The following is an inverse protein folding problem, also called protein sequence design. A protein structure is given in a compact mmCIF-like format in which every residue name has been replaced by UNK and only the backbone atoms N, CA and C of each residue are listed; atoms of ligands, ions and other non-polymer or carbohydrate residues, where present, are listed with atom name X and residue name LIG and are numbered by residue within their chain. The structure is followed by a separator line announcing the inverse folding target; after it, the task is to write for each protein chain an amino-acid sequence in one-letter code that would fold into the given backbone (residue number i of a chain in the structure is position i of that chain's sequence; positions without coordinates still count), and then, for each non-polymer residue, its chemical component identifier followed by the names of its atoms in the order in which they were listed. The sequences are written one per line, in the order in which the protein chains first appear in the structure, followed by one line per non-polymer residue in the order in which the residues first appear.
data_IF_554897129160
#
_entry.id   IF_554897129160
#
_cell.length_a   1.000
_cell.length_b   1.000
_cell.length_c   1.000
_cell.angle_alpha   90.00
_cell.angle_beta   90.00
_cell.angle_gamma   90.00
#
_symmetry.space_group_name_H-M   'P 1'
#
loop_
_entity.id
_entity.type
_entity.pdbx_description
1 polymer ?
#
# COMPACT_ATOMS: atom_id res chain seq x y z
N UNK A 1 17.43 -3.62 45.43
CA UNK A 1 15.79 -3.05 45.55
C UNK A 1 15.61 -2.72 43.91
N UNK A 2 15.04 -3.66 43.24
CA UNK A 2 14.63 -3.33 41.95
C UNK A 2 13.21 -3.05 41.80
N UNK A 3 12.95 -1.71 41.51
CA UNK A 3 11.44 -1.42 41.65
C UNK A 3 10.78 -1.79 40.37
N UNK A 4 11.83 -1.80 39.06
CA UNK A 4 11.59 -2.56 37.70
C UNK A 4 11.05 -3.41 37.84
N UNK A 5 11.79 -4.26 38.61
CA UNK A 5 10.96 -6.06 38.60
C UNK A 5 9.88 -6.28 39.60
N UNK A 6 9.50 -5.43 41.22
CA UNK A 6 8.76 -5.55 41.55
C UNK A 6 6.95 -4.96 40.75
N UNK A 7 7.80 -3.19 40.14
CA UNK A 7 6.36 -3.39 39.14
C UNK A 7 6.26 -3.83 38.11
N UNK A 8 7.18 -5.05 37.25
CA UNK A 8 7.08 -5.93 36.22
C UNK A 8 5.81 -7.21 36.86
N UNK A 9 6.27 -7.33 37.98
CA UNK A 9 5.81 -8.38 38.55
C UNK A 9 3.77 -8.13 38.86
N UNK A 10 3.99 -6.72 39.33
CA UNK A 10 2.62 -6.36 39.90
C UNK A 10 2.16 -6.13 38.26
N UNK A 11 2.20 -5.74 36.82
CA UNK A 11 1.73 -5.69 35.50
C UNK A 11 1.37 -7.24 35.04
N UNK A 12 2.59 -7.90 35.34
CA UNK A 12 2.59 -9.61 34.98
C UNK A 12 1.27 -10.27 35.29
N UNK A 13 0.69 -9.68 36.50
CA UNK A 13 -0.32 -10.68 37.65
C UNK A 13 -1.44 -9.96 37.04
N UNK A 14 -1.54 -8.85 36.24
CA UNK A 14 -2.88 -8.67 35.24
C UNK A 14 -3.04 -9.48 33.86
N UNK A 15 -3.46 -10.55 34.06
CA UNK A 15 -4.09 -11.83 33.09
C UNK A 15 -4.10 -10.75 31.91
N UNK A 16 -4.96 -9.79 31.62
CA UNK A 16 -5.29 -8.83 30.95
C UNK A 16 -4.03 -8.45 30.02
N UNK A 17 -3.22 -7.84 31.01
CA UNK A 17 -1.99 -6.97 30.42
C UNK A 17 -0.79 -7.85 29.74
N UNK A 18 -0.99 -8.82 30.32
CA UNK A 18 0.11 -10.41 29.60
C UNK A 18 -0.85 -10.99 28.74
N UNK A 19 -2.14 -10.92 28.41
CA UNK A 19 -2.29 -11.25 27.09
C UNK A 19 -2.31 -9.89 26.35
N UNK A 20 -2.49 -8.48 26.27
CA UNK A 20 -1.87 -7.59 25.29
C UNK A 20 -0.73 -7.90 25.21
N UNK A 21 0.23 -8.19 25.99
CA UNK A 21 1.88 -7.74 25.94
C UNK A 21 2.13 -8.94 25.02
N UNK A 22 1.39 -10.07 25.34
CA UNK A 22 1.98 -11.51 24.30
C UNK A 22 1.19 -11.30 22.92
N UNK A 23 -0.12 -10.64 22.78
CA UNK A 23 -0.59 -10.71 21.25
C UNK A 23 0.25 -9.25 20.74
N UNK A 24 0.65 -8.32 21.31
CA UNK A 24 1.14 -7.20 20.36
C UNK A 24 2.71 -7.44 20.10
N UNK A 25 3.46 -8.65 21.19
CA UNK A 25 4.57 -9.37 20.93
C UNK A 25 4.68 -10.39 19.81
N UNK A 26 3.25 -10.94 19.78
CA UNK A 26 3.25 -12.43 18.79
C UNK A 26 3.23 -11.42 17.35
N UNK A 27 1.98 -10.57 17.45
CA UNK A 27 1.52 -9.56 16.56
C UNK A 27 2.62 -8.76 15.22
N UNK A 28 3.96 -8.49 15.98
CA UNK A 28 4.87 -7.77 15.58
C UNK A 28 6.11 -8.98 15.18
N UNK A 29 6.11 -10.44 15.72
CA UNK A 29 6.81 -10.99 15.47
C UNK A 29 6.23 -11.55 13.66
N UNK A 30 4.89 -11.90 14.07
CA UNK A 30 4.48 -12.43 12.62
C UNK A 30 4.56 -11.03 11.49
N UNK A 31 4.48 -10.00 11.96
CA UNK A 31 4.73 -8.85 10.78
C UNK A 31 6.21 -8.81 10.40
N UNK A 32 6.90 -8.88 11.20
CA UNK A 32 8.43 -8.98 10.48
C UNK A 32 8.77 -9.70 9.89
N UNK A 33 8.43 -10.84 10.23
CA UNK A 33 9.04 -12.40 9.71
C UNK A 33 7.88 -12.95 8.34
N UNK A 34 7.08 -12.71 8.69
CA UNK A 34 5.48 -13.03 7.29
C UNK A 34 4.70 -11.64 6.81
N UNK A 35 5.09 -10.48 7.33
CA UNK A 35 4.65 -9.37 7.06
C UNK A 35 4.55 -9.13 4.98
N UNK A 36 5.49 -9.48 4.14
CA UNK A 36 5.57 -9.46 3.01
C UNK A 36 4.88 -10.86 2.38
N UNK A 37 4.72 -11.31 2.79
CA UNK A 37 3.86 -13.37 2.49
C UNK A 37 2.87 -12.40 3.32
N UNK A 38 1.96 -11.98 3.67
CA UNK A 38 0.92 -11.55 4.28
C UNK A 38 0.27 -10.46 3.41
N UNK A 39 0.98 -9.67 2.92
CA UNK A 39 0.79 -8.51 2.21
C UNK A 39 -0.24 -8.88 1.20
N UNK A 40 -0.56 -10.03 0.66
CA UNK A 40 -1.58 -10.08 -0.76
C UNK A 40 -2.56 -10.39 -0.18
N UNK A 41 -2.73 -11.32 1.54
CA UNK A 41 -3.80 -11.26 2.13
C UNK A 41 -4.51 -10.62 2.69
N UNK A 42 -3.83 -9.53 3.21
CA UNK A 42 -4.09 -7.98 3.67
C UNK A 42 -5.06 -7.17 3.23
N UNK A 43 -4.46 -7.32 1.77
CA UNK A 43 -4.99 -6.37 0.67
C UNK A 43 -6.35 -7.02 0.39
N UNK A 44 -6.51 -8.57 0.23
CA UNK A 44 -7.48 -9.56 -0.25
C UNK A 44 -8.58 -9.03 1.09
N UNK A 45 -8.68 -9.20 2.00
CA UNK A 45 -9.69 -8.81 2.83
C UNK A 45 -9.92 -7.44 2.77
N UNK A 46 -9.14 -6.43 2.95
CA UNK A 46 -9.26 -4.95 2.85
C UNK A 46 -10.68 -4.68 1.50
N UNK A 47 -10.21 -5.55 0.30
CA UNK A 47 -10.74 -5.01 -0.95
C UNK A 47 -12.20 -5.81 -0.88
N UNK A 48 -12.01 -6.97 -0.48
CA UNK A 48 -13.09 -7.72 -0.31
C UNK A 48 -14.33 -7.57 0.96
N UNK A 49 -13.68 -6.80 1.47
CA UNK A 49 -14.75 -5.87 2.54
C UNK A 49 -15.45 -4.83 2.10
N UNK A 50 -14.62 -4.20 0.86
CA UNK A 50 -15.30 -3.13 -0.05
C UNK A 50 -16.33 -3.63 -0.88
N UNK A 51 -15.69 -5.11 -1.47
CA UNK A 51 -16.41 -5.30 -2.47
C UNK A 51 -17.95 -5.87 -1.56
N UNK A 52 -18.04 -6.57 -0.26
CA UNK A 52 -19.06 -7.35 0.19
C UNK A 52 -20.10 -6.28 0.30
N UNK A 53 -19.36 -4.83 0.66
CA UNK A 53 -20.64 -3.82 0.61
C UNK A 53 -21.26 -3.73 -0.67
N UNK A 54 -20.93 -3.88 -1.71
CA UNK A 54 -21.91 -4.07 -3.07
C UNK A 54 -22.35 -5.44 -2.82
N UNK A 55 -21.60 -6.52 -2.74
CA UNK A 55 -22.53 -7.52 -2.84
C UNK A 55 -23.67 -7.44 -2.15
N UNK A 56 -23.88 -6.57 -0.82
CA UNK A 56 -25.10 -6.30 0.27
C UNK A 56 -25.77 -5.65 -0.51
N UNK A 57 -25.80 -4.51 -1.51
CA UNK A 57 -26.43 -3.37 -1.94
C UNK A 57 -27.43 -4.72 -3.10
N UNK A 58 -26.60 -5.50 -3.42
CA UNK A 58 -27.49 -6.14 -5.02
C UNK A 58 -28.32 -7.55 -4.10
N UNK A 59 -27.86 -7.98 -2.89
CA UNK A 59 -28.54 -9.09 -2.42
C UNK A 59 -29.81 -8.50 -1.64
N UNK A 60 -29.78 -6.67 -1.01
CA UNK A 60 -31.16 -6.21 -0.69
C UNK A 60 -32.27 -6.20 -1.66
N UNK A 61 -31.50 -5.81 -2.86
CA UNK A 61 -32.43 -5.59 -4.54
C UNK A 61 -33.27 -6.99 -4.53
N UNK A 62 -32.74 -8.38 -3.88
CA UNK A 62 -33.62 -9.78 -3.95
C UNK A 62 -32.71 -10.52 -4.50
N UNK A 63 -31.28 -9.96 -5.11
CA UNK A 63 -30.50 -11.42 -5.62
C UNK A 63 -30.15 -12.61 -4.80
N UNK A 64 -30.11 -13.70 -5.09
CA UNK A 64 -29.22 -14.62 -4.50
C UNK A 64 -27.60 -14.27 -4.36
N UNK A 65 -27.22 -14.44 -2.80
CA UNK A 65 -25.94 -14.35 -2.66
C UNK A 65 -24.92 -14.55 -3.78
N UNK A 66 -25.19 -16.11 -4.06
CA UNK A 66 -23.87 -16.55 -4.99
C UNK A 66 -24.23 -15.66 -6.24
N UNK A 67 -25.52 -15.44 -6.75
CA UNK A 67 -25.29 -14.41 -7.85
C UNK A 67 -25.20 -13.17 -7.94
N UNK A 68 -25.16 -12.35 -6.55
CA UNK A 68 -24.68 -11.26 -6.46
C UNK A 68 -23.42 -11.17 -6.31
N UNK A 69 -22.22 -12.25 -5.77
CA UNK A 69 -21.30 -12.19 -5.42
C UNK A 69 -20.95 -12.32 -6.83
N UNK A 70 -21.33 -13.48 -8.05
CA UNK A 70 -20.95 -13.82 -9.19
C UNK A 70 -20.86 -12.52 -10.30
N UNK A 71 -22.02 -11.51 -9.87
CA UNK A 71 -22.08 -9.98 -11.18
C UNK A 71 -20.83 -9.24 -10.16
N UNK A 72 -21.18 -8.90 -9.05
CA UNK A 72 -19.99 -7.79 -8.89
C UNK A 72 -18.73 -8.63 -8.85
N UNK A 73 -17.89 -9.90 -8.51
CA UNK A 73 -16.54 -10.36 -8.66
C UNK A 73 -16.27 -10.22 -10.30
N UNK A 74 -17.56 -10.49 -11.46
CA UNK A 74 -16.91 -10.00 -12.58
C UNK A 74 -17.01 -8.58 -13.21
N UNK A 75 -17.56 -7.98 -12.03
CA UNK A 75 -17.42 -6.43 -12.77
C UNK A 75 -16.32 -6.45 -12.22
N UNK A 76 -15.50 -6.18 -10.82
CA UNK A 76 -14.36 -6.26 -10.64
C UNK A 76 -13.24 -6.71 -11.17
N UNK A 77 -13.23 -8.30 -11.49
CA UNK A 77 -12.15 -8.73 -12.42
C UNK A 77 -12.11 -7.60 -14.03
N UNK A 78 -13.09 -7.14 -14.38
CA UNK A 78 -13.10 -6.61 -15.40
C UNK A 78 -12.27 -5.35 -15.36
N UNK A 79 -12.75 -4.51 -14.48
CA UNK A 79 -12.45 -3.29 -13.60
C UNK A 79 -10.71 -3.00 -13.62
N UNK A 80 -10.58 -4.54 -12.97
CA UNK A 80 -9.20 -4.41 -12.82
C UNK A 80 -7.99 -5.16 -13.95
N UNK A 81 -8.96 -5.84 -15.02
CA UNK A 81 -8.29 -5.81 -16.43
C UNK A 81 -8.38 -4.56 -17.46
N UNK A 82 -9.34 -3.82 -17.16
CA UNK A 82 -9.14 -2.62 -17.94
C UNK A 82 -8.31 -1.16 -17.63
N UNK A 83 -8.29 -1.40 -16.13
CA UNK A 83 -7.29 -0.61 -15.73
C UNK A 83 -5.72 -0.80 -15.87
N UNK A 84 -5.93 -2.54 -16.32
CA UNK A 84 -4.00 -2.53 -16.36
C UNK A 84 -3.99 -2.36 -17.95
N UNK A 85 -4.76 -3.08 -18.62
CA UNK A 85 -5.06 -2.84 -20.24
C UNK A 85 -5.17 -1.34 -21.02
N UNK A 86 -5.43 -0.57 -19.63
CA UNK A 86 -5.82 0.56 -20.56
C UNK A 86 -5.11 2.17 -19.56
N UNK A 87 -5.50 2.03 -18.55
CA UNK A 87 -5.11 2.88 -17.55
C UNK A 87 -3.35 2.83 -16.88
N UNK A 88 -2.78 1.76 -17.20
CA UNK A 88 -2.03 1.40 -16.81
C UNK A 88 -0.76 1.56 -17.77
N UNK A 89 -0.66 1.44 -19.17
CA UNK A 89 -0.23 1.90 -20.07
C UNK A 89 -0.01 3.49 -20.52
N UNK A 90 -1.13 4.25 -20.33
CA UNK A 90 -1.38 5.50 -20.63
C UNK A 90 -0.55 6.66 -19.42
N UNK A 91 -0.88 5.64 -18.15
CA UNK A 91 -0.02 6.50 -17.41
C UNK A 91 1.37 6.07 -17.23
N UNK A 92 1.90 4.81 -17.91
CA UNK A 92 3.15 4.74 -18.06
C UNK A 92 3.77 5.34 -19.32
N UNK A 93 3.26 5.63 -20.12
CA UNK A 93 3.85 6.70 -21.16
C UNK A 93 3.78 8.07 -20.98
N UNK A 94 2.28 8.36 -20.35
CA UNK A 94 2.68 10.07 -20.01
C UNK A 94 3.79 10.10 -18.85
N UNK A 95 4.23 9.12 -18.15
CA UNK A 95 5.17 9.70 -16.82
C UNK A 95 6.48 9.43 -18.04
N UNK A 96 6.89 8.35 -18.61
CA UNK A 96 7.86 8.48 -19.47
C UNK A 96 8.13 9.24 -20.37
N UNK A 97 7.18 10.41 -21.21
CA UNK A 97 6.73 11.29 -21.56
C UNK A 97 7.14 12.55 -20.65
N UNK A 98 6.81 12.16 -19.76
CA UNK A 98 7.40 13.36 -18.50
C UNK A 98 8.93 13.72 -18.73
N UNK A 99 9.44 12.25 -18.10
CA UNK A 99 10.90 12.11 -17.71
C UNK A 99 11.41 12.45 -18.99
N UNK A 100 11.61 12.25 -20.07
CA UNK A 100 11.88 12.24 -21.34
C UNK A 100 12.04 14.21 -21.96
N UNK A 101 11.34 14.10 -21.15
CA UNK A 101 10.65 16.19 -21.30
C UNK A 101 11.33 16.83 -20.59
N UNK A 102 11.91 16.37 -19.60
CA UNK A 102 12.92 16.98 -18.06
C UNK A 102 14.05 17.58 -19.27
N UNK A 103 15.07 16.94 -19.50
CA UNK A 103 16.41 17.53 -20.29
C UNK A 103 16.26 18.53 -21.25
N UNK A 104 15.13 17.84 -21.86
CA UNK A 104 14.82 19.38 -23.36
C UNK A 104 14.44 20.81 -22.47
N UNK A 105 13.41 20.26 -21.44
CA UNK A 105 13.20 21.98 -20.35
C UNK A 105 14.59 22.35 -19.90
N UNK A 106 15.49 21.40 -19.46
CA UNK A 106 16.74 22.17 -18.60
C UNK A 106 17.74 22.65 -20.11
N UNK A 107 17.92 22.35 -21.42
CA UNK A 107 18.55 22.23 -22.15
C UNK A 107 17.87 24.03 -22.75
N UNK A 108 16.60 24.27 -22.69
CA UNK A 108 16.17 25.61 -22.75
C UNK A 108 16.52 26.68 -21.65
N UNK A 109 16.09 25.99 -20.84
CA UNK A 109 16.76 26.75 -19.45
C UNK A 109 18.50 27.19 -19.55
N UNK A 110 18.99 25.97 -19.66
CA UNK A 110 20.25 26.48 -19.72
C UNK A 110 20.58 27.76 -21.18
N UNK A 111 20.20 27.90 -21.92
CA UNK A 111 20.13 28.75 -23.23
C UNK A 111 19.89 29.93 -22.74
N UNK A 112 18.75 30.34 -21.95
CA UNK A 112 18.51 31.58 -21.45
C UNK A 112 19.43 31.90 -20.47
N UNK A 113 19.69 30.70 -19.55
CA UNK A 113 20.69 31.46 -18.28
C UNK A 113 21.63 31.78 -18.62
N UNK A 114 22.49 31.13 -20.10
CA UNK A 114 23.64 31.97 -20.95
C UNK A 114 23.39 33.70 -21.16
N UNK A 115 22.69 33.76 -21.50
CA UNK A 115 22.06 35.64 -21.78
C UNK A 115 21.82 35.86 -20.07
N UNK A 116 21.55 35.43 -19.30
CA UNK A 116 21.89 36.12 -18.18
C UNK A 116 23.33 37.07 -17.88
N UNK A 117 24.12 37.02 -17.75
CA UNK A 117 25.37 37.94 -17.42
C UNK A 117 25.22 38.94 -19.15
N UNK A 118 24.62 38.83 -20.02
CA UNK A 118 24.54 40.29 -21.06
C UNK A 118 23.17 40.86 -20.58
N UNK A 119 22.42 40.39 -19.74
CA UNK A 119 21.34 41.65 -19.37
C UNK A 119 21.93 41.88 -17.17
N UNK A 120 22.30 41.31 -16.96
CA UNK A 120 22.33 41.51 -15.40
C UNK A 120 24.03 41.47 -14.93
N UNK A 121 25.19 41.98 -14.95
CA UNK A 121 26.46 41.25 -15.19
C UNK A 121 26.91 42.27 -13.58
N UNK A 122 26.24 42.65 -13.20
CA UNK A 122 26.28 43.52 -11.63
C UNK A 122 26.03 42.43 -10.66
N UNK A 123 25.51 41.02 -11.28
CA UNK A 123 24.78 40.27 -10.05
C UNK A 123 25.00 38.44 -10.42
N UNK A 124 25.69 38.59 -11.62
CA UNK A 124 26.50 36.93 -11.94
C UNK A 124 27.26 37.44 -13.41
N UNK A 125 28.39 36.46 -12.52
CA UNK A 125 29.46 36.19 -13.76
C UNK A 125 29.77 35.01 -14.45
N UNK A 126 30.11 34.62 -15.65
CA UNK A 126 30.15 34.36 -16.77
C UNK A 126 30.70 32.68 -16.23
N UNK A 127 31.64 33.32 -15.74
CA UNK A 127 32.47 31.61 -14.69
C UNK A 127 31.04 30.84 -13.51
N UNK A 128 30.31 31.90 -12.61
CA UNK A 128 29.44 30.80 -12.04
C UNK A 128 28.16 30.59 -12.74
N UNK A 129 27.90 31.69 -14.00
CA UNK A 129 26.58 30.63 -14.79
C UNK A 129 27.15 29.08 -15.37
N UNK A 130 28.32 29.55 -16.07
CA UNK A 130 29.16 27.85 -16.32
C UNK A 130 29.38 26.65 -15.63
N UNK A 131 29.78 27.40 -14.21
CA UNK A 131 29.59 26.12 -12.68
C UNK A 131 28.43 25.49 -12.79
N UNK A 132 27.30 26.37 -12.77
CA UNK A 132 25.96 25.98 -12.66
C UNK A 132 25.35 25.18 -13.12
N UNK A 133 25.77 25.46 -14.69
CA UNK A 133 25.48 24.77 -15.82
C UNK A 133 26.10 23.55 -15.57
N UNK A 134 27.90 23.41 -15.56
CA UNK A 134 28.43 22.03 -15.19
C UNK A 134 27.95 21.30 -14.43
N UNK A 135 27.21 21.69 -13.04
CA UNK A 135 26.65 20.72 -12.09
C UNK A 135 25.45 20.33 -13.07
N UNK A 136 24.55 21.19 -13.34
CA UNK A 136 23.35 20.33 -13.89
C UNK A 136 23.22 19.49 -14.92
N UNK A 137 24.74 19.30 -15.34
CA UNK A 137 24.74 18.23 -16.79
C UNK A 137 25.05 17.06 -16.04
N UNK A 138 26.51 17.42 -14.83
CA UNK A 138 26.12 16.22 -14.58
C UNK A 138 25.23 15.16 -13.12
N UNK A 139 24.65 15.98 -12.92
CA UNK A 139 23.71 15.39 -11.85
C UNK A 139 22.34 14.93 -13.17
N UNK A 140 22.21 15.86 -14.75
CA UNK A 140 21.45 14.66 -15.53
C UNK A 140 21.94 13.21 -16.03
N UNK A 141 23.11 13.48 -15.79
CA UNK A 141 23.91 12.31 -16.45
C UNK A 141 23.71 11.04 -15.15
N UNK A 142 24.09 11.53 -13.81
CA UNK A 142 23.54 10.54 -12.70
C UNK A 142 22.39 9.79 -12.52
N UNK A 143 21.69 10.79 -13.07
CA UNK A 143 19.87 10.85 -12.94
C UNK A 143 19.75 9.59 -13.97
N UNK A 144 20.12 9.91 -15.27
CA UNK A 144 19.65 9.51 -16.71
C UNK A 144 20.80 8.08 -16.44
N UNK A 145 21.51 7.48 -16.09
CA UNK A 145 22.18 6.50 -15.29
C UNK A 145 21.33 5.00 -14.41
N UNK A 146 20.84 5.93 -13.38
CA UNK A 146 20.11 5.47 -12.06
C UNK A 146 18.31 5.43 -13.30
N UNK A 147 17.86 5.96 -13.95
CA UNK A 147 16.93 5.47 -14.48
C UNK A 147 17.11 4.12 -15.60
N UNK A 148 17.80 3.65 -16.36
CA UNK A 148 18.17 3.16 -16.78
C UNK A 148 18.27 2.07 -15.93
N UNK A 149 19.33 1.78 -14.70
CA UNK A 149 19.36 0.82 -13.88
C UNK A 149 18.46 0.38 -13.13
N UNK A 150 17.43 1.12 -12.90
CA UNK A 150 15.82 0.56 -12.37
C UNK A 150 15.35 0.20 -13.71
N UNK A 151 15.48 0.22 -14.83
CA UNK A 151 14.62 -0.13 -16.16
C UNK A 151 15.43 -2.06 -15.91
N UNK A 152 16.29 -2.34 -15.79
CA UNK A 152 17.15 -3.92 -15.69
C UNK A 152 16.73 -3.96 -14.46
N UNK A 153 16.83 -3.55 -13.40
CA UNK A 153 16.77 -4.41 -12.41
C UNK A 153 15.11 -4.87 -11.78
N UNK A 154 13.90 -4.77 -12.48
CA UNK A 154 13.20 -4.50 -13.36
C UNK A 154 12.35 -5.97 -12.91
N UNK A 155 12.83 -6.60 -14.01
CA UNK A 155 13.10 -8.44 -14.26
C UNK A 155 12.24 -9.14 -13.42
N UNK A 156 13.15 -8.77 -11.88
CA UNK A 156 12.96 -9.63 -11.30
C UNK A 156 11.62 -9.36 -10.14
N UNK A 157 11.33 -8.54 -9.98
CA UNK A 157 10.29 -7.71 -10.03
C UNK A 157 8.73 -7.80 -10.28
N UNK A 158 9.06 -8.15 -12.02
CA UNK A 158 7.74 -8.56 -12.33
C UNK A 158 7.21 -9.92 -11.96
N UNK A 159 7.96 -11.00 -12.09
CA UNK A 159 7.64 -12.29 -11.74
C UNK A 159 6.91 -12.42 -9.87
N UNK A 160 7.01 -11.15 -8.78
CA UNK A 160 6.45 -11.53 -7.91
C UNK A 160 5.22 -10.38 -8.07
N UNK A 161 5.45 -9.37 -9.16
CA UNK A 161 3.88 -8.89 -9.30
C UNK A 161 2.81 -9.42 -10.06
N UNK A 162 3.68 -10.56 -10.89
CA UNK A 162 2.64 -11.77 -11.99
C UNK A 162 1.85 -12.63 -10.71
N UNK A 163 2.66 -13.15 -9.55
CA UNK A 163 1.94 -13.85 -8.44
C UNK A 163 1.15 -12.98 -7.77
N UNK A 164 1.27 -12.21 -7.82
CA UNK A 164 0.23 -11.25 -6.70
C UNK A 164 -0.79 -11.11 -7.41
N UNK A 165 -0.67 -10.58 -8.88
CA UNK A 165 -1.91 -10.51 -9.32
C UNK A 165 -3.00 -11.42 -10.00
N UNK A 166 -2.31 -12.31 -9.90
CA UNK A 166 -3.39 -13.93 -9.92
C UNK A 166 -3.91 -14.05 -8.71
N UNK A 167 -2.94 -14.27 -7.29
CA UNK A 167 -3.16 -14.88 -6.06
C UNK A 167 -4.12 -13.55 -5.45
N UNK A 168 -4.34 -12.74 -5.90
CA UNK A 168 -4.71 -11.56 -4.89
C UNK A 168 -6.50 -11.81 -5.68
N UNK A 169 -6.50 -11.26 -6.65
CA UNK A 169 -7.93 -12.11 -7.14
C UNK A 169 -8.78 -12.85 -6.69
N UNK A 170 -7.73 -14.12 -6.76
CA UNK A 170 -8.22 -15.32 -6.22
C UNK A 170 -8.50 -15.40 -4.69
N UNK A 171 -8.14 -14.70 -3.53
CA UNK A 171 -8.33 -14.72 -2.51
C UNK A 171 -9.54 -13.57 -1.54
N UNK A 172 -9.47 -12.48 -3.31
CA UNK A 172 -10.56 -11.53 -2.98
C UNK A 172 -12.01 -12.17 -3.11
N UNK A 173 -12.21 -12.95 -4.47
CA UNK A 173 -12.94 -14.04 -4.56
C UNK A 173 -13.73 -14.93 -3.43
N UNK A 174 -12.56 -15.63 -2.38
CA UNK A 174 -12.87 -16.39 -1.69
C UNK A 174 -13.30 -15.96 -0.44
N UNK A 175 -12.75 -14.69 0.20
CA UNK A 175 -13.04 -13.72 1.07
C UNK A 175 -14.39 -13.09 0.99
N UNK A 176 -14.80 -12.66 -0.20
CA UNK A 176 -16.69 -12.35 -0.41
C UNK A 176 -17.59 -13.58 -0.54
N UNK A 177 -17.25 -14.66 -1.07
CA UNK A 177 -17.66 -16.10 -1.45
C UNK A 177 -17.97 -16.34 -0.27
N UNK A 178 -17.03 -16.76 0.66
CA UNK A 178 -17.29 -17.80 2.11
C UNK A 178 -16.69 -16.89 3.52
N UNK A 179 -16.94 -15.65 3.34
CA UNK A 179 -17.21 -14.63 4.47
C UNK A 179 -17.56 -15.44 5.47
N UNK A 180 -18.41 -16.18 5.74
CA UNK A 180 -19.68 -16.64 6.71
C UNK A 180 -18.93 -17.54 7.51
N UNK A 181 -18.35 -18.65 6.43
CA UNK A 181 -17.48 -19.91 6.90
C UNK A 181 -16.03 -19.37 7.65
N UNK A 182 -15.16 -18.27 7.10
CA UNK A 182 -14.12 -18.12 7.52
C UNK A 182 -14.53 -17.11 8.56
N UNK A 183 -15.64 -16.04 8.83
CA UNK A 183 -15.50 -15.75 10.38
C UNK A 183 -15.74 -16.50 11.23
N UNK A 184 -17.17 -17.74 10.90
CA UNK A 184 -17.67 -18.62 12.16
C UNK A 184 -16.45 -19.23 12.35
N UNK A 185 -15.63 -19.86 11.35
CA UNK A 185 -14.14 -20.89 12.04
C UNK A 185 -13.39 -19.55 12.78
N UNK A 186 -12.89 -18.45 12.61
CA UNK A 186 -12.22 -17.18 13.24
C UNK A 186 -12.51 -17.46 15.19
N UNK A 187 -14.31 -17.45 14.95
CA UNK A 187 -14.85 -17.12 16.14
C UNK A 187 -14.53 -18.23 17.15
N UNK A 188 -14.15 -19.49 16.60
CA UNK A 188 -14.36 -20.76 17.48
C UNK A 188 -12.76 -20.37 18.11
N UNK A 189 -11.53 -19.68 17.60
CA UNK A 189 -10.28 -19.35 18.27
C UNK A 189 -10.92 -18.36 19.35
N UNK A 190 -11.50 -17.73 19.48
CA UNK A 190 -12.04 -16.18 20.46
C UNK A 190 -12.72 -17.38 21.26
N UNK A 191 -12.15 -17.16 22.70
CA UNK A 191 -12.36 -17.38 24.06
C UNK A 191 -14.05 -16.96 24.15
N UNK A 192 -14.83 -17.75 24.60
CA UNK A 192 -16.46 -17.91 24.81
C UNK A 192 -16.62 -16.30 25.79
N UNK A 193 -15.64 -15.72 26.77
CA UNK A 193 -16.13 -15.10 27.44
C UNK A 193 -16.74 -13.52 27.23
N UNK A 194 -18.24 -14.04 26.52
CA UNK A 194 -19.00 -12.57 26.39
C UNK A 194 -19.61 -12.19 27.70
N UNK A 195 -19.66 -12.79 28.86
CA UNK A 195 -20.22 -12.17 29.96
C UNK A 195 -19.70 -11.19 30.53
N UNK A 196 -18.44 -10.89 30.52
CA UNK A 196 -17.98 -9.47 31.38
C UNK A 196 -17.68 -8.29 30.53
N UNK A 197 -18.30 -8.12 29.41
CA UNK A 197 -18.65 -7.15 28.29
C UNK A 197 -20.08 -6.13 28.35
N UNK A 198 -20.98 -7.11 28.51
CA UNK A 198 -22.08 -6.67 28.89
C UNK A 198 -22.86 -6.15 30.18
N UNK A 199 -22.21 -6.34 31.28
CA UNK A 199 -22.35 -5.95 32.42
C UNK A 199 -21.59 -4.19 32.51
N UNK A 200 -20.52 -3.90 31.69
CA UNK A 200 -20.13 -2.57 31.98
C UNK A 200 -20.69 -1.87 30.58
N UNK A 201 -21.25 -1.81 30.03
CA UNK A 201 -22.19 -1.08 29.06
C UNK A 201 -23.70 -0.20 29.84
N UNK A 202 -23.87 -1.24 30.90
CA UNK A 202 -25.21 -0.71 32.21
C UNK A 202 -24.81 0.32 32.83
N UNK A 203 -23.51 0.36 33.27
CA UNK A 203 -23.10 1.17 34.60
C UNK A 203 -22.49 2.39 33.40
N UNK A 204 -22.09 2.78 32.09
CA UNK A 204 -22.45 4.03 31.89
C UNK A 204 -23.62 4.71 31.75
N UNK A 205 -24.49 4.13 31.90
CA UNK A 205 -25.47 5.05 31.45
C UNK A 205 -26.36 5.33 33.33
N UNK A 206 -25.81 5.95 33.71
CA UNK A 206 -26.64 6.89 34.73
C UNK A 206 -26.07 8.16 34.36
#
# INVERSE_FOLDING_TARGET
MNYFVDWLKVQLSNPQIVFLALFLLVTALVISYAGAILAPVIAGIVIAYVLEGLVGRFTVLGLPRPVAVGFVYIGFIVFVISTLLVVFPVLYNQLTQMVQQIPALLYRGQLELIQLPEHYPELFSVEQVREMIATIRTQLTDYGQQLVSISLSGAASIITWMIYLILLPILIFFFVKDKKKILNYLIRFLPKDRELTAQIWNDVDI
#
